data_IF_981545596877
#
_entry.id   IF_981545596877
#
_cell.length_a   1.000
_cell.length_b   1.000
_cell.length_c   1.000
_cell.angle_alpha   90.00
_cell.angle_beta   90.00
_cell.angle_gamma   90.00
#
_symmetry.space_group_name_H-M   'P 1'
#
loop_
_entity.id
_entity.type
_entity.pdbx_description
1 polymer ?
#
# COMPACT_ATOMS: atom_id res chain seq x y z
N UNK A 1 27.39 -3.47 89.85
CA UNK A 1 27.95 -3.34 88.82
C UNK A 1 26.84 -2.80 87.63
N UNK A 2 26.72 -2.09 86.96
CA UNK A 2 25.89 -1.84 85.85
C UNK A 2 26.35 -1.97 84.33
N UNK A 3 25.36 -2.64 83.85
CA UNK A 3 25.10 -3.26 82.76
C UNK A 3 25.41 -2.11 81.40
N UNK A 4 26.41 -2.19 80.45
CA UNK A 4 26.40 -0.82 79.63
C UNK A 4 25.41 -1.64 78.50
N UNK A 5 24.59 -0.14 77.90
CA UNK A 5 23.82 0.09 77.03
C UNK A 5 24.27 -0.76 76.02
N UNK A 6 23.59 -1.64 75.25
CA UNK A 6 23.63 -2.34 73.72
C UNK A 6 23.51 -1.61 72.86
N UNK A 7 24.21 -0.21 72.08
CA UNK A 7 24.52 0.49 70.95
C UNK A 7 23.51 -0.81 69.66
N UNK A 8 22.27 -0.03 69.03
CA UNK A 8 21.91 -0.88 68.19
C UNK A 8 22.20 -0.02 66.81
N UNK A 9 22.62 -1.14 66.11
CA UNK A 9 23.40 -0.32 64.75
C UNK A 9 22.73 0.22 64.05
N UNK A 10 23.12 1.78 63.32
CA UNK A 10 22.53 2.52 62.63
C UNK A 10 22.35 2.34 61.31
N UNK A 11 21.05 2.62 60.40
CA UNK A 11 21.26 1.93 59.47
C UNK A 11 21.14 3.35 58.45
N UNK A 12 22.38 3.65 57.47
CA UNK A 12 22.19 4.15 56.82
C UNK A 12 20.77 4.28 55.91
N UNK A 13 20.51 5.44 55.77
CA UNK A 13 19.39 5.71 54.97
C UNK A 13 19.70 5.85 52.96
N UNK A 14 18.45 5.54 52.02
CA UNK A 14 19.29 5.47 50.80
C UNK A 14 19.49 6.51 50.60
N UNK A 15 19.06 7.89 50.79
CA UNK A 15 19.25 8.69 50.75
C UNK A 15 21.02 9.80 51.24
N UNK A 16 21.05 8.96 52.30
CA UNK A 16 22.68 9.14 52.96
C UNK A 16 23.90 7.91 52.16
N UNK A 17 23.50 7.35 51.75
CA UNK A 17 23.87 6.15 50.59
C UNK A 17 24.26 6.92 49.56
N UNK A 18 23.32 7.30 48.37
CA UNK A 18 23.30 8.05 47.66
C UNK A 18 24.74 9.48 47.82
N UNK A 19 24.16 10.11 48.65
CA UNK A 19 24.68 11.21 49.34
C UNK A 19 26.26 10.96 49.13
N UNK A 20 26.64 9.65 49.94
CA UNK A 20 28.02 9.57 50.39
C UNK A 20 28.55 8.88 49.28
N UNK A 21 27.66 7.89 47.74
CA UNK A 21 28.44 7.82 46.53
C UNK A 21 28.82 9.24 46.05
N UNK A 22 28.05 10.02 45.75
CA UNK A 22 28.13 10.95 45.58
C UNK A 22 29.44 11.66 45.43
N UNK A 23 30.13 12.25 46.47
CA UNK A 23 31.57 12.42 46.99
C UNK A 23 32.27 11.47 46.39
N UNK A 24 32.39 10.17 46.23
CA UNK A 24 33.46 9.72 45.55
C UNK A 24 33.32 9.87 43.79
N UNK A 25 32.46 10.43 43.54
CA UNK A 25 32.35 10.50 42.17
C UNK A 25 32.78 12.06 41.52
N UNK A 26 33.26 12.82 42.79
CA UNK A 26 33.39 14.15 42.69
C UNK A 26 34.69 14.36 42.79
N UNK A 27 35.40 13.40 43.52
CA UNK A 27 36.89 13.18 44.04
C UNK A 27 37.69 12.96 42.95
N UNK A 28 37.12 12.03 42.11
CA UNK A 28 38.28 11.56 41.21
C UNK A 28 36.83 11.48 39.41
N UNK A 29 36.85 12.39 39.09
CA UNK A 29 36.09 12.42 38.22
C UNK A 29 36.98 12.24 36.55
N UNK A 30 37.55 11.99 36.47
CA UNK A 30 38.38 11.10 35.45
C UNK A 30 38.00 9.83 34.72
N UNK A 31 38.50 9.25 36.16
CA UNK A 31 37.94 7.28 36.45
C UNK A 31 36.32 7.26 36.58
N UNK A 32 35.46 7.71 37.26
CA UNK A 32 34.30 7.81 37.06
C UNK A 32 33.09 8.25 35.72
N UNK A 33 33.98 9.42 34.86
CA UNK A 33 34.14 9.66 33.52
C UNK A 33 34.31 8.49 32.83
N UNK A 34 35.56 7.36 32.58
CA UNK A 34 35.80 6.55 31.63
C UNK A 34 34.85 5.01 31.92
N UNK A 35 34.83 4.97 33.25
CA UNK A 35 33.55 3.65 33.67
C UNK A 35 32.21 3.59 33.21
N UNK A 36 32.21 5.42 33.15
CA UNK A 36 30.69 5.46 32.93
C UNK A 36 30.22 5.64 30.91
N UNK A 37 31.18 5.83 30.46
CA UNK A 37 31.13 6.20 28.98
C UNK A 37 31.44 4.42 28.52
N UNK A 38 32.08 3.81 29.03
CA UNK A 38 32.37 2.69 28.52
C UNK A 38 30.68 1.36 28.39
N UNK A 39 30.02 1.69 29.80
CA UNK A 39 28.62 1.50 29.73
C UNK A 39 27.62 2.34 28.53
N UNK A 40 27.73 3.37 28.33
CA UNK A 40 26.97 4.00 27.52
C UNK A 40 27.38 4.07 26.05
N UNK A 41 28.73 3.80 25.64
CA UNK A 41 29.23 3.27 23.98
C UNK A 41 28.51 1.81 24.00
N UNK A 42 28.84 0.80 25.19
CA UNK A 42 28.17 -0.60 25.21
C UNK A 42 26.68 -0.48 24.99
N UNK A 43 25.78 -0.11 25.69
CA UNK A 43 24.50 -0.03 25.22
C UNK A 43 24.27 0.81 24.01
N UNK A 44 25.17 1.91 23.54
CA UNK A 44 24.71 3.00 22.19
C UNK A 44 24.81 1.71 20.91
N UNK A 45 26.08 1.22 21.54
CA UNK A 45 26.39 0.45 20.38
C UNK A 45 25.11 -1.12 20.27
N UNK A 46 25.06 -1.56 21.31
CA UNK A 46 23.88 -2.45 20.90
C UNK A 46 22.67 -2.37 20.42
N UNK A 47 21.71 -0.56 21.18
CA UNK A 47 20.43 -0.67 20.78
C UNK A 47 20.74 0.23 19.21
N UNK A 48 22.04 0.64 18.58
CA UNK A 48 22.38 1.39 17.14
C UNK A 48 22.38 0.11 16.35
N UNK A 49 22.63 -1.12 16.64
CA UNK A 49 23.09 -2.51 15.66
C UNK A 49 21.68 -2.89 16.04
N UNK A 50 21.15 -3.40 17.21
CA UNK A 50 19.79 -4.04 17.13
C UNK A 50 18.54 -3.17 15.53
N UNK A 51 18.71 -1.49 16.11
CA UNK A 51 17.69 -0.92 15.54
C UNK A 51 17.66 -0.44 14.02
N UNK A 52 19.07 -0.59 13.73
CA UNK A 52 19.56 -0.89 12.44
C UNK A 52 19.19 -2.04 11.86
N UNK A 53 19.30 -3.05 12.24
CA UNK A 53 18.84 -4.62 11.43
C UNK A 53 17.28 -4.39 11.63
N UNK A 54 16.55 -4.24 12.99
CA UNK A 54 15.23 -4.21 12.66
C UNK A 54 14.63 -2.98 11.31
N UNK A 55 14.94 -1.96 11.35
CA UNK A 55 14.83 -0.89 10.33
C UNK A 55 14.64 -1.53 9.10
N UNK A 56 15.78 -2.34 8.94
CA UNK A 56 16.14 -3.02 7.54
C UNK A 56 15.54 -4.31 7.34
N UNK A 57 15.55 -4.84 8.15
CA UNK A 57 14.21 -5.95 7.79
C UNK A 57 13.01 -5.45 7.80
N UNK A 58 12.55 -4.67 8.40
CA UNK A 58 10.89 -3.68 8.00
C UNK A 58 11.04 -3.24 7.08
N UNK A 59 11.81 -2.89 6.44
CA UNK A 59 12.12 -1.81 5.03
C UNK A 59 12.05 -2.70 3.78
N UNK A 60 12.87 -4.08 3.84
CA UNK A 60 12.82 -5.04 3.17
C UNK A 60 11.51 -5.83 3.18
N UNK A 61 11.10 -6.55 4.70
CA UNK A 61 9.40 -6.62 4.34
C UNK A 61 7.95 -5.83 3.99
N UNK A 62 9.03 -4.42 3.90
CA UNK A 62 7.74 -3.70 2.99
C UNK A 62 7.71 -3.39 1.44
N UNK A 63 8.99 -3.59 1.17
CA UNK A 63 9.45 -4.36 -0.73
C UNK A 63 9.20 -5.02 -0.80
N UNK A 64 9.10 -6.53 0.26
CA UNK A 64 8.59 -7.69 -0.05
C UNK A 64 7.02 -7.67 -0.21
N UNK A 65 6.49 -6.92 0.29
CA UNK A 65 4.81 -6.80 0.64
C UNK A 65 4.46 -5.54 -0.55
N UNK A 66 5.16 -5.04 -1.04
CA UNK A 66 4.83 -4.58 -2.65
C UNK A 66 4.99 -5.36 -3.34
N UNK A 67 5.49 -6.48 -3.52
CA UNK A 67 5.78 -7.59 -4.42
C UNK A 67 4.40 -8.67 -4.24
N UNK A 68 3.67 -8.35 -3.77
CA UNK A 68 2.50 -8.88 -3.87
C UNK A 68 2.17 -10.30 -3.26
N UNK A 69 3.00 -10.44 -1.96
CA UNK A 69 2.95 -11.65 -1.37
C UNK A 69 1.33 -12.77 -0.64
N UNK A 70 0.78 -11.57 -0.70
CA UNK A 70 -0.76 -11.97 -0.12
C UNK A 70 -1.60 -11.57 -0.96
N UNK A 71 -1.40 -11.46 -2.97
CA UNK A 71 -2.00 -11.13 -3.55
C UNK A 71 -2.31 -12.23 -4.90
N UNK A 72 -3.75 -12.92 -4.45
CA UNK A 72 -4.06 -13.72 -5.34
C UNK A 72 -5.38 -13.48 -6.04
N UNK A 73 -5.02 -13.38 -7.26
CA UNK A 73 -6.13 -13.22 -8.91
C UNK A 73 -6.48 -14.95 -9.19
N UNK A 74 -7.49 -14.48 -9.31
CA UNK A 74 -8.59 -15.54 -9.86
C UNK A 74 -9.22 -15.09 -11.36
N UNK A 75 -9.23 -15.87 -11.75
CA UNK A 75 -9.00 -15.53 -13.31
C UNK A 75 -10.45 -17.17 -14.08
N UNK A 76 -10.93 -16.51 -14.68
CA UNK A 76 -12.05 -17.49 -14.94
C UNK A 76 -11.70 -17.88 -16.30
N UNK A 77 -11.07 -19.75 -16.27
CA UNK A 77 -10.12 -20.31 -17.20
C UNK A 77 -11.52 -20.91 -18.12
N UNK A 78 -10.40 -20.84 -19.53
CA UNK A 78 -11.00 -21.83 -20.44
C UNK A 78 -10.67 -22.81 -20.56
N UNK A 79 -11.34 -23.33 -20.13
CA UNK A 79 -11.26 -25.03 -19.79
C UNK A 79 -11.22 -25.86 -21.28
N UNK A 80 -10.49 -27.05 -21.20
CA UNK A 80 -10.21 -27.57 -21.91
C UNK A 80 -11.12 -29.25 -21.53
N UNK A 81 -12.51 -28.70 -21.97
CA UNK A 81 -13.44 -29.98 -21.87
C UNK A 81 -14.77 -29.76 -20.80
N UNK A 82 -14.60 -29.04 -19.83
CA UNK A 82 -15.69 -28.44 -18.86
C UNK A 82 -16.25 -26.72 -18.29
N UNK A 83 -17.16 -26.24 -19.07
CA UNK A 83 -17.35 -25.48 -18.27
C UNK A 83 -17.19 -24.00 -18.97
N UNK A 84 -18.64 -23.10 -18.72
CA UNK A 84 -18.34 -21.78 -19.72
C UNK A 84 -17.79 -20.94 -18.93
N UNK A 85 -16.54 -21.27 -18.20
CA UNK A 85 -15.92 -20.07 -18.25
C UNK A 85 -15.90 -19.12 -17.48
N UNK A 86 -17.09 -19.08 -16.78
CA UNK A 86 -17.82 -17.77 -15.93
C UNK A 86 -17.46 -17.95 -14.63
N UNK A 87 -17.10 -16.93 -14.02
CA UNK A 87 -17.12 -16.76 -12.82
C UNK A 87 -18.80 -16.60 -12.12
N UNK A 88 -19.48 -17.00 -11.39
CA UNK A 88 -21.01 -16.36 -10.88
C UNK A 88 -20.28 -14.51 -10.16
N UNK A 89 -21.86 -13.98 -10.53
CA UNK A 89 -21.30 -12.70 -9.87
C UNK A 89 -21.52 -12.94 -8.31
N UNK A 90 -21.92 -13.50 -7.92
CA UNK A 90 -21.72 -14.20 -5.97
C UNK A 90 -20.12 -14.45 -5.61
N UNK A 91 -19.13 -14.95 -6.93
CA UNK A 91 -18.20 -14.53 -6.33
C UNK A 91 -16.92 -14.05 -5.65
N UNK A 92 -17.21 -13.11 -5.51
CA UNK A 92 -16.75 -12.09 -4.41
C UNK A 92 -17.44 -12.02 -2.96
N UNK A 93 -18.22 -11.97 -3.28
CA UNK A 93 -19.11 -12.67 -1.88
C UNK A 93 -18.78 -13.62 -1.71
N UNK A 94 -18.37 -14.42 -1.61
CA UNK A 94 -17.91 -16.10 -1.78
C UNK A 94 -16.62 -16.28 -0.59
N UNK A 95 -15.33 -15.23 -1.65
CA UNK A 95 -14.24 -15.21 -1.50
C UNK A 95 -14.16 -14.38 -0.08
N UNK A 96 -14.88 -13.44 0.20
CA UNK A 96 -14.43 -12.27 1.38
C UNK A 96 -15.59 -13.42 2.94
N UNK A 97 -16.23 -14.30 2.47
CA UNK A 97 -16.45 -15.46 3.88
C UNK A 97 -15.35 -16.30 4.11
N UNK A 98 -14.04 -16.42 3.34
CA UNK A 98 -12.94 -16.88 3.64
C UNK A 98 -11.96 -16.03 4.50
N UNK A 99 -11.75 -17.17 5.86
CA UNK A 99 -11.58 -16.14 7.23
C UNK A 99 -10.13 -15.31 7.08
N UNK A 100 -8.97 -15.86 6.42
CA UNK A 100 -7.64 -15.23 5.83
C UNK A 100 -7.61 -14.07 4.78
N UNK A 101 -8.79 -14.14 4.32
CA UNK A 101 -9.03 -13.18 2.85
C UNK A 101 -8.96 -11.47 3.48
N UNK A 102 -8.29 -10.09 3.34
CA UNK A 102 -8.73 -9.16 4.26
C UNK A 102 -9.38 -8.69 3.20
N UNK A 103 -9.50 -7.83 1.82
CA UNK A 103 -9.97 -7.32 0.84
C UNK A 103 -10.01 -8.40 -0.35
N UNK A 104 -11.48 -8.41 -1.53
CA UNK A 104 -11.72 -8.82 -2.65
C UNK A 104 -12.26 -7.65 -3.31
N UNK A 105 -11.77 -7.46 -4.37
CA UNK A 105 -12.10 -6.68 -6.26
C UNK A 105 -12.13 -7.36 -6.87
N UNK A 106 -13.12 -7.25 -7.65
CA UNK A 106 -13.30 -7.75 -8.87
C UNK A 106 -13.61 -6.84 -10.09
N UNK A 107 -12.58 -7.18 -11.06
CA UNK A 107 -12.57 -6.59 -12.15
C UNK A 107 -13.25 -7.72 -13.55
N UNK A 108 -13.95 -7.16 -14.90
CA UNK A 108 -14.08 -7.89 -15.57
C UNK A 108 -13.42 -6.97 -17.00
N UNK A 109 -12.97 -7.53 -18.29
CA UNK A 109 -12.60 -7.22 -19.30
C UNK A 109 -13.67 -6.91 -20.10
N UNK A 110 -13.66 -5.64 -20.83
CA UNK A 110 -14.57 -4.99 -21.87
C UNK A 110 -14.27 -5.23 -23.02
N UNK A 111 -14.98 -5.88 -24.28
CA UNK A 111 -15.06 -5.58 -25.59
C UNK A 111 -14.83 -4.46 -25.99
N UNK A 112 -13.97 -3.25 -25.88
CA UNK A 112 -13.60 -1.77 -25.96
C UNK A 112 -12.37 -1.28 -25.79
N UNK A 113 -12.10 -0.75 -27.36
CA UNK A 113 -10.75 0.03 -27.61
C UNK A 113 -11.00 1.58 -26.89
N UNK A 114 -10.12 1.87 -26.31
CA UNK A 114 -9.73 3.57 -26.15
C UNK A 114 -8.38 4.47 -26.62
N UNK A 115 -8.63 4.95 -27.26
CA UNK A 115 -8.01 6.05 -28.23
C UNK A 115 -8.13 7.45 -27.63
N UNK A 116 -7.19 8.02 -27.85
CA UNK A 116 -7.24 9.77 -27.57
C UNK A 116 -8.01 10.18 -28.22
N UNK A 117 -8.16 9.73 -29.35
CA UNK A 117 -9.52 10.37 -30.39
C UNK A 117 -9.99 9.25 -30.94
N UNK A 118 -11.39 10.31 -31.74
CA UNK A 118 -12.27 9.53 -32.70
C UNK A 118 -11.06 9.43 -34.47
N UNK A 119 -10.34 10.27 -34.06
CA UNK A 119 -9.68 10.27 -35.57
C UNK A 119 -8.44 9.01 -35.65
N UNK A 120 -8.58 8.05 -34.75
CA UNK A 120 -7.16 7.23 -34.51
C UNK A 120 -7.95 5.78 -34.90
N UNK A 121 -7.13 4.94 -36.14
CA UNK A 121 -7.66 4.10 -37.03
C UNK A 121 -7.92 2.79 -35.60
N UNK A 122 -8.73 2.24 -35.70
CA UNK A 122 -9.12 1.00 -34.70
C UNK A 122 -8.05 0.16 -34.46
N UNK A 123 -6.97 0.08 -35.72
CA UNK A 123 -6.32 -0.84 -35.43
C UNK A 123 -5.18 -0.32 -34.42
N UNK A 124 -5.08 0.78 -33.91
CA UNK A 124 -3.76 1.58 -33.37
C UNK A 124 -4.59 1.36 -32.27
N UNK A 125 -4.74 0.80 -31.10
CA UNK A 125 -4.96 0.54 -29.78
C UNK A 125 -4.13 0.80 -29.05
N UNK A 126 -3.34 1.08 -29.67
CA UNK A 126 -1.68 1.02 -28.44
C UNK A 126 -1.76 -0.04 -27.32
N UNK A 127 -2.21 -1.18 -27.52
CA UNK A 127 -2.23 -2.07 -26.70
C UNK A 127 -2.66 -1.38 -25.04
N UNK A 128 -4.08 -0.82 -25.40
CA UNK A 128 -4.32 -0.52 -23.74
C UNK A 128 -5.56 -1.36 -23.55
N UNK A 129 -6.17 -2.33 -22.34
CA UNK A 129 -7.17 -2.59 -22.38
C UNK A 129 -8.13 -2.00 -21.69
N UNK A 130 -9.61 -2.08 -21.88
CA UNK A 130 -10.45 -1.74 -21.25
C UNK A 130 -11.11 -2.83 -20.48
N UNK A 131 -11.18 -2.02 -18.92
CA UNK A 131 -11.65 -3.00 -17.49
C UNK A 131 -12.58 -2.18 -16.88
N UNK A 132 -13.67 -3.23 -16.79
CA UNK A 132 -14.98 -2.90 -15.52
C UNK A 132 -14.40 -3.14 -14.24
N UNK A 133 -13.91 -2.36 -13.58
CA UNK A 133 -13.71 -2.00 -12.35
C UNK A 133 -14.55 -2.29 -10.66
N UNK A 134 -14.61 -2.75 -9.66
CA UNK A 134 -15.45 -2.52 -8.71
C UNK A 134 -14.36 -1.42 -7.92
N UNK A 135 -15.35 -0.45 -7.36
CA UNK A 135 -14.72 0.63 -6.13
C UNK A 135 -13.80 0.71 -6.04
N UNK A 136 -13.92 -1.01 -4.80
CA UNK A 136 -12.53 -1.08 -3.98
C UNK A 136 -11.67 -1.45 -4.88
N UNK A 137 -11.36 -1.78 -6.24
CA UNK A 137 -10.54 -2.41 -6.64
C UNK A 137 -8.96 -1.76 -6.43
N UNK A 138 -8.63 -0.20 -6.37
CA UNK A 138 -7.21 0.64 -5.94
C UNK A 138 -7.11 -0.16 -4.63
N UNK A 139 -7.81 0.17 -3.37
CA UNK A 139 -7.73 -0.15 -2.39
C UNK A 139 -7.10 -1.48 -1.83
N UNK A 140 -7.81 -2.60 -2.62
CA UNK A 140 -7.24 -3.93 -2.58
C UNK A 140 -6.17 -4.12 -3.31
N UNK A 141 -5.27 -3.51 -4.19
CA UNK A 141 -4.06 -3.60 -4.87
C UNK A 141 -3.07 -2.75 -4.06
N UNK A 142 -3.45 -2.08 -2.77
CA UNK A 142 -2.79 -1.40 -2.26
C UNK A 142 -2.32 -0.16 -3.36
N UNK A 143 -2.44 0.14 -4.45
CA UNK A 143 -2.51 1.19 -5.55
C UNK A 143 -2.96 2.63 -4.45
N UNK A 144 -1.99 3.93 -5.23
CA UNK A 144 -2.04 5.04 -5.08
C UNK A 144 -2.59 6.16 -6.48
N UNK A 145 -3.67 7.60 -6.25
CA UNK A 145 -3.80 8.19 -7.45
C UNK A 145 -2.58 9.18 -7.53
N UNK A 146 -2.15 9.49 -8.86
CA UNK A 146 -1.33 10.35 -9.11
C UNK A 146 -1.62 11.60 -8.79
N UNK A 147 -3.12 11.82 -10.07
CA UNK A 147 -3.94 12.18 -10.43
C UNK A 147 -5.46 12.20 -9.89
N UNK A 148 -6.55 13.54 -9.55
CA UNK A 148 -7.63 13.26 -9.26
C UNK A 148 -8.28 12.27 -8.58
N UNK A 149 -9.45 11.29 -8.37
CA UNK A 149 -9.97 10.62 -7.79
C UNK A 149 -10.00 9.05 -8.42
N UNK A 150 -10.42 7.98 -7.96
CA UNK A 150 -10.74 6.89 -7.94
C UNK A 150 -12.28 6.64 -8.58
N UNK A 151 -12.71 5.51 -8.76
CA UNK A 151 -13.70 5.37 -9.12
C UNK A 151 -15.04 5.12 -8.13
N UNK A 152 -14.38 5.30 -7.10
CA UNK A 152 -15.54 4.86 -5.73
C UNK A 152 -15.87 6.50 -5.09
N UNK A 153 -15.24 7.75 -5.83
CA UNK A 153 -15.29 9.07 -5.43
C UNK A 153 -15.91 9.36 -6.92
N UNK A 154 -15.70 9.01 -7.96
CA UNK A 154 -16.29 9.49 -8.66
C UNK A 154 -17.84 8.75 -8.97
N UNK A 155 -18.34 9.85 -9.96
CA UNK A 155 -19.96 9.44 -10.72
C UNK A 155 -20.05 8.32 -11.32
N UNK A 156 -20.39 7.05 -10.95
CA UNK A 156 -20.87 5.49 -10.97
C UNK A 156 -22.03 5.82 -12.62
N UNK A 157 -22.80 7.03 -12.72
CA UNK A 157 -23.69 6.66 -14.05
C UNK A 157 -22.75 7.58 -14.67
N UNK A 158 -21.97 8.20 -14.88
CA UNK A 158 -21.74 8.96 -15.84
C UNK A 158 -20.41 8.66 -16.40
N UNK A 159 -19.89 8.83 -17.88
CA UNK A 159 -19.09 8.09 -18.78
C UNK A 159 -17.51 8.94 -18.22
N UNK A 160 -16.79 7.87 -17.53
CA UNK A 160 -15.97 8.50 -16.52
C UNK A 160 -15.15 7.03 -16.62
N UNK A 161 -13.39 7.54 -16.42
CA UNK A 161 -12.54 6.41 -16.82
C UNK A 161 -10.95 7.25 -15.92
N UNK A 162 -10.99 6.22 -15.21
CA UNK A 162 -9.30 6.21 -14.17
C UNK A 162 -8.43 5.36 -15.59
N UNK A 163 -7.26 6.09 -15.86
CA UNK A 163 -6.29 5.91 -16.26
C UNK A 163 -5.26 5.10 -15.25
N UNK A 164 -4.70 4.10 -15.94
CA UNK A 164 -2.90 3.34 -15.73
C UNK A 164 -2.36 4.14 -15.78
N UNK A 165 -1.05 4.18 -15.33
CA UNK A 165 -0.20 5.00 -15.18
C UNK A 165 0.71 5.12 -17.01
N UNK A 166 0.75 3.59 -17.55
CA UNK A 166 1.10 3.60 -18.51
C UNK A 166 0.26 3.35 -19.98
N UNK A 167 -1.12 3.19 -19.45
CA UNK A 167 -2.19 3.50 -20.24
C UNK A 167 -2.17 5.56 -20.66
N UNK A 168 -2.27 6.18 -19.11
CA UNK A 168 -2.21 7.77 -19.20
C UNK A 168 -1.01 7.98 -20.10
N UNK A 169 0.15 7.65 -20.10
CA UNK A 169 1.56 7.86 -20.79
C UNK A 169 1.00 7.70 -22.20
N UNK A 170 0.60 6.17 -22.37
CA UNK A 170 0.47 5.80 -23.98
C UNK A 170 -0.39 7.19 -24.83
N UNK A 171 -2.05 7.20 -24.09
CA UNK A 171 -2.61 8.27 -24.47
C UNK A 171 -2.21 10.06 -24.42
N UNK A 172 -1.06 9.98 -23.76
CA UNK A 172 -0.59 11.58 -23.48
C UNK A 172 -1.33 12.49 -22.47
N UNK A 173 -2.05 11.68 -21.82
CA UNK A 173 -3.00 12.63 -20.71
C UNK A 173 -1.78 12.20 -19.51
N UNK A 174 -1.52 13.69 -19.39
CA UNK A 174 -0.23 13.81 -18.22
C UNK A 174 -0.95 14.71 -17.01
N UNK A 175 -1.80 15.39 -17.29
CA UNK A 175 -2.57 15.85 -16.03
C UNK A 175 -4.19 15.79 -16.45
N UNK A 176 -4.72 16.25 -14.96
CA UNK A 176 -6.20 16.49 -15.64
C UNK A 176 -6.78 17.92 -16.03
N UNK A 177 -5.89 18.97 -16.01
CA UNK A 177 -5.95 20.42 -16.36
C UNK A 177 -7.15 20.44 -17.41
N UNK A 178 -8.41 21.02 -17.53
CA UNK A 178 -9.10 20.65 -18.87
C UNK A 178 -10.07 20.05 -19.03
N UNK A 179 -10.01 18.95 -17.73
CA UNK A 179 -11.13 17.18 -18.07
C UNK A 179 -10.57 16.69 -18.95
N UNK A 180 -9.69 16.46 -19.57
CA UNK A 180 -9.08 15.50 -20.52
C UNK A 180 -10.01 14.36 -21.12
N UNK A 181 -10.45 13.94 -22.14
CA UNK A 181 -11.58 13.16 -23.02
C UNK A 181 -10.56 12.37 -24.02
N UNK A 182 -10.72 10.95 -23.68
CA UNK A 182 -10.39 9.92 -24.16
C UNK A 182 -11.52 9.14 -25.30
N UNK A 183 -11.42 8.79 -26.13
CA UNK A 183 -12.86 7.81 -27.05
C UNK A 183 -12.91 6.28 -26.93
N UNK A 184 -13.67 5.92 -25.93
CA UNK A 184 -13.74 4.90 -25.02
C UNK A 184 -15.02 3.98 -25.95
N UNK A 185 -15.57 2.84 -26.80
CA UNK A 185 -16.17 1.93 -27.34
C UNK A 185 -17.40 2.84 -27.83
N UNK A 186 -16.71 4.03 -29.03
CA UNK A 186 -17.48 4.38 -29.82
C UNK A 186 -17.91 5.78 -28.86
N UNK A 187 -17.74 6.33 -27.98
CA UNK A 187 -18.25 7.38 -27.35
C UNK A 187 -17.02 7.81 -26.14
N UNK A 188 -16.84 9.27 -26.23
CA UNK A 188 -15.95 9.69 -25.17
C UNK A 188 -16.27 9.97 -23.47
N UNK A 189 -15.31 9.47 -23.08
CA UNK A 189 -15.05 9.55 -21.22
C UNK A 189 -14.56 10.23 -21.34
N UNK A 190 -14.66 11.07 -19.42
CA UNK A 190 -14.03 12.23 -19.03
C UNK A 190 -12.89 11.10 -18.22
N UNK A 191 -11.62 11.36 -18.81
CA UNK A 191 -10.81 10.98 -16.84
C UNK A 191 -10.73 11.75 -16.27
N UNK A 192 -11.18 11.13 -14.96
CA UNK A 192 -11.47 11.40 -13.74
C UNK A 192 -10.16 11.30 -12.54
N UNK A 193 -9.13 10.67 -13.34
CA UNK A 193 -7.96 10.18 -12.33
C UNK A 193 -7.09 9.70 -13.14
N UNK A 194 -5.93 9.19 -12.88
CA UNK A 194 -4.39 8.67 -12.93
C UNK A 194 -3.82 8.09 -11.86
N UNK A 195 -3.83 6.78 -11.95
CA UNK A 195 -3.00 5.72 -10.88
C UNK A 195 -1.58 6.21 -11.38
N UNK A 196 -1.09 5.98 -9.95
CA UNK A 196 0.57 5.77 -9.56
C UNK A 196 0.63 4.23 -10.49
N UNK A 197 1.82 4.11 -11.29
CA UNK A 197 2.74 2.95 -11.82
C UNK A 197 2.04 1.73 -10.09
N UNK A 198 1.73 0.26 -10.86
CA UNK A 198 1.27 -0.74 -9.77
C UNK A 198 1.83 -1.90 -10.47
N UNK A 199 3.08 -2.12 -9.95
CA UNK A 199 4.36 -3.08 -10.20
C UNK A 199 4.06 -4.70 -10.73
N UNK A 200 3.01 -4.67 -9.31
CA UNK A 200 2.12 -6.44 -9.56
C UNK A 200 1.12 -6.38 -10.44
N UNK A 201 0.58 -5.64 -10.86
CA UNK A 201 -0.33 -6.07 -11.89
C UNK A 201 -0.52 -4.93 -13.17
N UNK A 202 0.57 -5.70 -13.84
CA UNK A 202 1.15 -4.53 -15.25
C UNK A 202 -0.19 -4.53 -16.03
N UNK A 203 -0.78 -5.68 -16.09
CA UNK A 203 -2.42 -5.16 -16.66
C UNK A 203 -3.53 -4.18 -16.55
N UNK A 204 -3.46 -3.73 -15.56
CA UNK A 204 -4.31 -2.87 -14.26
C UNK A 204 -3.17 -1.47 -15.31
N UNK A 205 -2.22 -1.15 -14.87
CA UNK A 205 -1.26 -0.30 -15.44
C UNK A 205 -1.36 0.10 -17.29
N UNK A 206 -1.59 -0.72 -17.72
CA UNK A 206 -2.25 -0.80 -19.38
C UNK A 206 -3.57 -0.78 -19.38
N UNK A 207 -4.37 -0.47 -18.07
CA UNK A 207 -5.86 -0.28 -18.56
C UNK A 207 -6.35 0.60 -18.58
N UNK A 208 -7.66 1.32 -19.33
CA UNK A 208 -8.45 2.49 -18.72
C UNK A 208 -9.94 1.95 -17.94
N UNK A 209 -9.79 1.99 -17.10
CA UNK A 209 -10.82 1.15 -15.71
C UNK A 209 -11.77 2.16 -16.02
N UNK A 210 -13.20 1.64 -15.86
CA UNK A 210 -14.45 2.56 -16.26
C UNK A 210 -15.38 1.48 -14.59
N UNK A 211 -16.19 2.20 -14.48
CA UNK A 211 -16.81 1.87 -13.32
C UNK A 211 -18.03 0.78 -13.67
N UNK A 212 -18.43 -0.37 -13.56
CA UNK A 212 -19.00 -1.52 -13.41
C UNK A 212 -20.64 -1.02 -14.27
N UNK A 213 -21.30 -0.38 -13.65
CA UNK A 213 -22.35 0.54 -13.76
C UNK A 213 -22.16 1.33 -15.07
N UNK A 214 -21.10 1.74 -15.86
CA UNK A 214 -20.69 2.69 -16.79
C UNK A 214 -20.65 1.52 -18.05
N UNK A 215 -19.59 0.50 -17.87
CA UNK A 215 -19.39 -0.41 -18.68
C UNK A 215 -20.77 -1.15 -19.33
N UNK A 216 -21.51 -1.40 -17.76
CA UNK A 216 -23.10 -1.76 -18.68
C UNK A 216 -23.85 -0.80 -19.49
N UNK A 217 -23.69 0.39 -18.90
CA UNK A 217 -24.77 1.34 -19.48
C UNK A 217 -24.20 1.88 -20.74
N UNK A 218 -23.11 2.09 -21.06
CA UNK A 218 -22.47 2.44 -22.23
C UNK A 218 -21.57 1.43 -23.12
N UNK A 219 -20.90 0.36 -22.89
CA UNK A 219 -20.30 -0.69 -23.59
C UNK A 219 -20.47 -1.80 -23.92
N UNK A 220 -21.99 -2.48 -22.88
CA UNK A 220 -22.44 -3.29 -23.35
C UNK A 220 -21.77 -4.64 -22.85
N UNK A 221 -21.68 -4.30 -21.26
CA UNK A 221 -20.55 -5.48 -20.62
C UNK A 221 -21.77 -6.33 -19.93
#
# INVERSE_FOLDING_TARGET
>A
MKAAPTLNPSRLTPADAVRAAGIGLRTRPLRSFLSALGIVIGIAAMVGVLGLSESSKSDLLAQLDQLGTNMLQVEAGTGIGAGSGELPEGAPSMVTRIGPVQAVSSFGTVDANVYRTDYIPPEQTGGIAVLAAGPNLLDTLQGTIAHGVFLDEAPSDYPVTVLGAVAAQRLGVGSLEGAPLVWLGDQWFTVVGIMDSIELSPDIDRSALVGVAAAETYLGY
#
